data_IF_044082166405
#
_entry.id   IF_044082166405
#
_cell.length_a   1.000
_cell.length_b   1.000
_cell.length_c   1.000
_cell.angle_alpha   90.00
_cell.angle_beta   90.00
_cell.angle_gamma   90.00
#
_symmetry.space_group_name_H-M   'P 1'
#
loop_
_entity.id
_entity.type
_entity.pdbx_description
1 polymer ?
#
# COMPACT_ATOMS: atom_id res chain seq x y z
N UNK A 1 9.44 -17.88 2.35
CA UNK A 1 11.23 -18.66 2.11
C UNK A 1 11.35 -19.99 1.34
N UNK A 2 9.99 -20.48 0.46
CA UNK A 2 10.44 -21.11 -0.83
C UNK A 2 11.21 -20.35 -1.70
N UNK A 3 9.98 -19.11 -2.15
CA UNK A 3 10.55 -17.96 -3.09
C UNK A 3 12.23 -17.88 -2.65
N UNK A 4 12.45 -17.40 -1.80
CA UNK A 4 13.38 -16.94 -1.57
C UNK A 4 14.90 -17.14 -1.66
N UNK A 5 14.78 -19.10 -1.28
CA UNK A 5 15.70 -19.59 -1.07
C UNK A 5 15.59 -20.30 -2.98
N UNK A 6 14.54 -19.98 -3.78
CA UNK A 6 14.77 -20.37 -5.46
C UNK A 6 15.25 -19.28 -6.05
N UNK A 7 15.66 -18.05 -5.16
CA UNK A 7 15.85 -17.11 -5.86
C UNK A 7 14.81 -16.00 -6.64
N UNK A 8 13.68 -16.13 -6.19
CA UNK A 8 12.44 -15.44 -6.80
C UNK A 8 12.25 -14.53 -5.88
N UNK A 9 12.36 -14.34 -4.64
CA UNK A 9 11.88 -12.99 -4.08
C UNK A 9 13.28 -12.06 -4.09
N UNK A 10 13.16 -11.08 -4.60
CA UNK A 10 13.88 -9.88 -4.06
C UNK A 10 14.19 -9.85 -2.97
N UNK A 11 15.69 -9.11 -3.03
CA UNK A 11 16.26 -8.93 -1.43
C UNK A 11 16.52 -7.30 -1.35
N UNK A 12 16.27 -6.72 -2.02
CA UNK A 12 16.47 -5.21 -2.01
C UNK A 12 15.35 -4.82 -1.25
N UNK A 13 16.13 -3.86 -0.30
CA UNK A 13 15.45 -3.06 1.02
C UNK A 13 13.84 -2.51 0.05
N UNK A 14 12.83 -2.38 0.38
CA UNK A 14 11.55 -1.56 0.18
C UNK A 14 12.88 -0.05 0.24
N UNK A 15 11.78 0.82 -0.86
CA UNK A 15 12.58 1.83 -1.19
C UNK A 15 13.90 1.95 -1.70
N UNK A 16 14.63 1.44 -1.64
CA UNK A 16 15.99 1.94 -1.99
C UNK A 16 16.26 1.98 -3.78
N UNK A 17 17.13 2.17 -4.31
CA UNK A 17 17.61 2.44 -6.09
C UNK A 17 17.66 1.44 -6.01
N UNK A 18 18.10 0.32 -5.93
CA UNK A 18 17.99 -1.28 -5.92
C UNK A 18 16.60 -1.51 -6.39
N UNK A 19 16.03 -1.13 -5.71
CA UNK A 19 14.19 -1.59 -5.68
C UNK A 19 13.87 -0.93 -6.43
N UNK A 20 13.78 0.50 -6.57
CA UNK A 20 13.30 1.01 -8.14
C UNK A 20 13.95 0.41 -9.54
N UNK A 21 15.08 -0.35 -10.11
CA UNK A 21 15.51 -0.79 -10.86
C UNK A 21 14.48 -1.59 -11.43
N UNK A 22 13.83 -2.06 -10.99
CA UNK A 22 12.64 -2.92 -10.93
C UNK A 22 11.09 -2.31 -11.62
N UNK A 23 10.99 -1.26 -11.35
CA UNK A 23 10.43 -0.51 -12.38
C UNK A 23 10.70 -0.18 -14.18
N UNK A 24 11.72 -0.54 -14.43
CA UNK A 24 12.03 -0.83 -15.66
C UNK A 24 12.32 -1.71 -16.42
N UNK A 25 12.13 -2.21 -17.77
CA UNK A 25 12.44 -3.41 -18.49
C UNK A 25 13.50 -4.15 -18.06
N UNK A 26 15.22 -3.91 -17.89
CA UNK A 26 15.71 -4.18 -17.44
C UNK A 26 16.44 -5.19 -16.29
N UNK A 27 15.42 -4.32 -15.34
CA UNK A 27 15.13 -4.73 -13.94
C UNK A 27 14.45 -5.97 -13.53
N UNK A 28 13.37 -6.87 -14.73
CA UNK A 28 13.52 -8.14 -14.88
C UNK A 28 12.45 -8.80 -13.22
N UNK A 29 11.83 -7.67 -12.76
CA UNK A 29 10.53 -7.98 -11.89
C UNK A 29 9.36 -8.70 -12.62
N UNK A 30 8.77 -9.61 -11.56
CA UNK A 30 7.28 -9.65 -12.44
C UNK A 30 6.48 -9.16 -11.62
N UNK A 31 6.72 -8.85 -10.60
CA UNK A 31 5.54 -8.55 -9.69
C UNK A 31 6.02 -7.73 -8.53
N UNK A 32 4.97 -6.75 -8.28
CA UNK A 32 4.88 -6.02 -6.72
C UNK A 32 3.78 -6.32 -5.71
N UNK A 33 4.05 -6.24 -5.29
CA UNK A 33 2.95 -6.08 -3.89
C UNK A 33 2.33 -4.74 -3.05
N UNK A 34 1.34 -4.52 -3.50
CA UNK A 34 1.25 -2.59 -2.97
C UNK A 34 -0.12 -2.57 -2.69
N UNK A 35 -0.39 -1.45 -2.24
CA UNK A 35 -1.70 -0.40 -2.21
C UNK A 35 -1.50 0.30 -3.52
N UNK A 36 -2.88 0.64 -3.81
CA UNK A 36 -3.82 1.39 -5.20
C UNK A 36 -2.48 2.41 -5.62
N UNK A 37 -2.20 3.32 -4.87
CA UNK A 37 -1.31 4.22 -4.67
C UNK A 37 0.64 3.71 -4.64
N UNK A 38 0.74 2.93 -5.26
CA UNK A 38 1.93 2.28 -5.41
C UNK A 38 2.37 2.70 -6.93
N UNK A 39 1.61 2.15 -7.76
CA UNK A 39 1.46 2.41 -8.74
C UNK A 39 1.78 3.82 -9.52
N UNK A 40 0.90 4.87 -9.15
CA UNK A 40 1.21 5.76 -9.77
C UNK A 40 2.63 6.68 -9.34
N UNK A 41 2.37 6.16 -8.02
CA UNK A 41 3.40 7.60 -6.95
C UNK A 41 4.69 6.90 -6.97
N UNK A 42 4.77 5.78 -6.78
CA UNK A 42 5.89 4.93 -6.64
C UNK A 42 6.49 4.24 -7.99
N UNK A 43 5.57 3.59 -9.07
CA UNK A 43 6.60 3.15 -9.93
C UNK A 43 6.98 3.66 -11.08
N UNK A 44 7.67 4.97 -10.72
CA UNK A 44 8.25 5.98 -11.91
C UNK A 44 6.68 6.16 -13.00
N UNK A 45 5.63 6.46 -12.99
CA UNK A 45 4.73 6.69 -13.95
C UNK A 45 4.66 7.69 -14.87
N UNK A 46 5.70 8.56 -14.76
CA UNK A 46 5.73 9.90 -15.32
C UNK A 46 7.54 10.12 -15.85
N UNK A 47 7.69 8.54 -15.65
CA UNK A 47 9.25 8.75 -16.18
C UNK A 47 9.24 8.10 -17.28
N UNK A 48 9.75 8.65 -18.81
CA UNK A 48 10.55 8.01 -19.93
C UNK A 48 10.67 6.80 -19.89
N UNK A 49 10.31 5.59 -20.83
CA UNK A 49 11.11 4.41 -20.08
C UNK A 49 11.00 3.60 -19.41
N UNK A 50 9.97 3.98 -18.13
CA UNK A 50 9.60 3.03 -17.33
C UNK A 50 8.37 2.24 -18.02
N UNK A 51 8.37 0.94 -17.27
CA UNK A 51 7.16 0.02 -17.40
C UNK A 51 5.57 0.85 -17.03
N UNK A 52 5.55 1.16 -16.35
CA UNK A 52 4.48 2.51 -16.04
C UNK A 52 3.81 3.37 -16.76
N UNK A 53 5.14 3.53 -17.29
CA UNK A 53 4.55 5.17 -18.52
C UNK A 53 4.12 4.38 -19.77
N UNK A 54 5.23 3.21 -20.12
CA UNK A 54 4.31 3.07 -21.24
C UNK A 54 3.22 1.85 -21.41
N UNK A 55 2.67 1.90 -19.93
CA UNK A 55 1.49 0.91 -19.81
C UNK A 55 1.30 -0.49 -19.62
N UNK A 56 2.70 -0.91 -18.91
CA UNK A 56 3.06 -1.93 -18.84
C UNK A 56 2.81 -3.16 -17.94
N UNK A 57 2.04 -2.59 -16.72
CA UNK A 57 1.91 -3.27 -15.87
C UNK A 57 0.55 -3.66 -15.67
N UNK A 58 0.01 -4.79 -15.19
CA UNK A 58 -1.23 -5.11 -14.66
C UNK A 58 -1.82 -5.71 -13.48
N UNK A 59 -2.99 -5.42 -13.05
CA UNK A 59 -3.10 -5.34 -11.65
C UNK A 59 -3.83 -6.62 -11.51
N UNK A 60 -3.90 -7.44 -10.09
CA UNK A 60 -4.63 -8.56 -10.29
C UNK A 60 -5.22 -8.86 -8.19
N UNK A 61 -5.67 -9.58 -7.91
CA UNK A 61 -6.19 -9.49 -6.30
C UNK A 61 -4.41 -9.96 -5.53
N UNK A 62 -4.06 -9.72 -4.43
CA UNK A 62 -3.14 -10.43 -4.27
C UNK A 62 -4.11 -11.37 -3.01
N UNK A 63 -3.28 -12.33 -2.18
CA UNK A 63 -3.88 -12.76 -0.98
C UNK A 63 -4.79 -12.59 -0.12
N UNK A 64 -4.67 -11.46 0.31
CA UNK A 64 -5.71 -11.08 1.08
C UNK A 64 -5.76 -9.39 0.54
N UNK A 65 -6.97 -9.03 1.44
CA UNK A 65 -6.76 -7.26 1.09
C UNK A 65 -6.32 -6.67 2.29
N UNK A 66 -5.98 -5.67 2.70
CA UNK A 66 -4.69 -4.63 3.28
C UNK A 66 -5.18 -3.55 3.31
N UNK A 67 -5.13 -2.94 4.38
CA UNK A 67 -4.61 -1.66 4.77
C UNK A 67 -3.02 -0.79 4.38
N UNK A 68 -2.49 0.02 3.65
CA UNK A 68 -1.32 0.55 3.78
C UNK A 68 -1.91 2.02 3.71
N UNK A 69 -0.75 2.59 4.53
CA UNK A 69 -0.74 3.94 4.22
C UNK A 69 -2.19 4.83 4.19
N UNK A 70 -2.18 6.02 2.94
CA UNK A 70 -3.08 6.80 3.03
C UNK A 70 -2.82 8.38 3.32
N UNK A 71 -3.83 8.95 3.30
CA UNK A 71 -3.70 10.54 3.48
C UNK A 71 -4.45 10.89 4.41
N UNK A 72 -4.14 11.31 5.74
CA UNK A 72 -4.64 11.78 6.95
C UNK A 72 -4.84 13.63 6.59
N UNK A 73 -6.03 14.08 6.90
CA UNK A 73 -6.50 15.51 6.70
C UNK A 73 -6.49 15.75 7.80
N UNK A 74 -6.10 16.31 8.71
CA UNK A 74 -6.03 16.69 10.33
C UNK A 74 -6.39 18.15 10.46
N UNK A 75 -6.99 18.84 11.28
CA UNK A 75 -7.19 19.89 11.77
C UNK A 75 -6.10 20.44 12.79
N UNK A 76 -5.45 21.68 12.71
CA UNK A 76 -4.66 21.95 14.58
C UNK A 76 -5.68 22.49 15.64
N UNK A 77 -5.84 21.64 16.42
CA UNK A 77 -6.55 22.59 17.94
C UNK A 77 -6.45 23.94 18.50
N UNK A 78 -7.48 24.66 18.43
CA UNK A 78 -7.30 25.53 18.64
C UNK A 78 -7.64 26.75 17.82
N UNK A 79 -7.82 26.06 16.25
CA UNK A 79 -8.16 27.09 15.05
C UNK A 79 -9.35 27.76 14.98
N UNK A 80 -9.33 29.00 14.98
CA UNK A 80 -10.36 30.08 14.66
C UNK A 80 -10.96 29.77 13.79
N UNK A 81 -10.54 29.14 12.33
CA UNK A 81 -11.94 28.39 11.49
C UNK A 81 -12.15 27.03 11.47
N UNK A 82 -12.73 26.13 12.54
CA UNK A 82 -12.89 25.23 13.01
C UNK A 82 -14.20 25.01 11.67
N UNK A 83 -15.32 25.60 11.57
CA UNK A 83 -16.39 25.35 10.53
C UNK A 83 -15.88 25.04 9.17
N UNK A 84 -15.14 25.96 8.63
CA UNK A 84 -14.17 26.42 7.37
C UNK A 84 -13.67 25.15 7.04
N UNK A 85 -12.64 24.77 7.97
CA UNK A 85 -11.76 23.79 8.23
C UNK A 85 -12.55 22.43 7.65
N UNK A 86 -13.92 22.09 8.79
CA UNK A 86 -14.84 20.66 8.58
C UNK A 86 -15.07 20.37 7.21
N UNK A 87 -15.72 21.90 6.58
CA UNK A 87 -15.84 22.15 5.38
C UNK A 87 -15.13 21.11 4.70
N UNK A 88 -14.15 21.97 4.32
CA UNK A 88 -12.69 21.61 3.32
C UNK A 88 -12.55 20.26 3.78
N UNK A 89 -12.62 19.56 4.91
CA UNK A 89 -12.09 18.12 5.41
C UNK A 89 -13.61 17.45 4.23
N UNK A 90 -14.44 17.81 4.68
CA UNK A 90 -15.89 16.94 3.99
C UNK A 90 -15.54 17.27 2.89
N UNK A 91 -15.32 18.25 2.26
CA UNK A 91 -15.50 18.26 0.56
C UNK A 91 -13.92 17.45 0.09
N UNK A 92 -12.84 17.56 0.98
CA UNK A 92 -11.61 16.57 0.35
C UNK A 92 -11.63 15.20 0.55
N UNK A 93 -12.70 14.57 1.58
CA UNK A 93 -12.66 13.53 1.91
C UNK A 93 -14.05 12.71 1.23
N UNK A 94 -14.88 13.23 1.03
CA UNK A 94 -16.87 12.90 1.19
C UNK A 94 -17.05 13.28 0.00
N UNK A 95 -16.52 14.44 -1.14
CA UNK A 95 -17.11 14.73 -2.21
C UNK A 95 -17.12 14.12 -3.26
N UNK A 96 -18.17 13.29 -3.78
CA UNK A 96 -18.28 12.32 -4.83
C UNK A 96 -17.60 12.93 -6.08
N UNK A 97 -18.07 13.95 -6.33
CA UNK A 97 -16.69 14.90 -7.92
C UNK A 97 -15.72 15.06 -7.23
N UNK A 98 -14.93 15.39 -6.58
CA UNK A 98 -13.61 15.41 -5.80
C UNK A 98 -13.05 14.24 -5.79
N UNK A 99 -13.83 13.15 -5.25
CA UNK A 99 -12.97 11.97 -5.37
C UNK A 99 -13.24 11.13 -6.53
N UNK A 100 -14.13 11.16 -7.29
CA UNK A 100 -13.92 10.61 -8.75
C UNK A 100 -12.95 11.44 -9.67
N UNK A 101 -12.46 13.04 -9.70
CA UNK A 101 -11.74 13.69 -9.91
C UNK A 101 -10.42 12.90 -9.93
N UNK A 102 -9.83 13.05 -8.56
CA UNK A 102 -8.24 12.38 -8.05
C UNK A 102 -8.25 11.05 -8.35
N UNK A 103 -8.92 10.47 -8.74
CA UNK A 103 -9.08 8.62 -9.04
C UNK A 103 -8.54 8.93 -10.70
N UNK A 104 -9.53 9.69 -11.67
CA UNK A 104 -9.22 10.17 -13.03
C UNK A 104 -7.81 10.33 -13.47
N UNK A 105 -7.07 11.27 -12.39
CA UNK A 105 -5.87 12.24 -12.60
C UNK A 105 -4.82 11.84 -12.11
N UNK A 106 -5.08 10.95 -10.75
CA UNK A 106 -3.83 10.16 -10.06
C UNK A 106 -4.01 8.29 -10.00
N UNK A 107 -4.76 7.59 -10.97
CA UNK A 107 -4.62 6.82 -10.98
C UNK A 107 -5.11 5.77 -9.41
N UNK A 108 -5.89 6.36 -8.29
CA UNK A 108 -5.13 5.90 -7.14
C UNK A 108 -6.99 5.67 -7.00
N UNK A 109 -7.23 5.27 -5.36
CA UNK A 109 -8.04 4.67 -4.86
C UNK A 109 -8.77 5.24 -3.63
N UNK A 110 -9.97 6.12 -3.92
CA UNK A 110 -9.83 6.87 -2.43
C UNK A 110 -11.55 6.48 -1.66
N UNK A 111 -11.37 6.45 -0.50
CA UNK A 111 -12.43 6.45 0.49
C UNK A 111 -13.61 6.37 0.21
N UNK A 112 -14.09 7.36 -0.49
CA UNK A 112 -16.06 7.29 -1.43
C UNK A 112 -16.12 6.05 -1.84
N UNK A 113 -16.59 5.14 -1.07
CA UNK A 113 -17.40 3.98 -1.56
C UNK A 113 -17.93 4.02 -2.73
N UNK A 114 -19.29 4.91 -2.90
CA UNK A 114 -20.36 5.25 -3.41
C UNK A 114 -19.51 5.44 -5.12
N UNK A 115 -19.12 6.45 -5.33
CA UNK A 115 -17.86 7.40 -6.37
C UNK A 115 -17.17 5.58 -6.61
N UNK A 116 -16.57 4.61 -5.96
CA UNK A 116 -15.50 3.82 -6.23
C UNK A 116 -16.24 2.94 -7.15
N UNK A 117 -17.36 2.41 -6.40
CA UNK A 117 -18.40 1.84 -6.85
C UNK A 117 -19.04 1.63 -8.57
N UNK A 118 -19.45 3.12 -8.53
CA UNK A 118 -19.88 3.52 -9.62
C UNK A 118 -19.08 3.72 -10.80
N UNK A 119 -17.60 3.85 -10.48
CA UNK A 119 -16.41 3.72 -11.58
C UNK A 119 -16.21 2.75 -11.56
N UNK A 120 -16.06 1.84 -10.97
CA UNK A 120 -15.85 0.32 -11.59
C UNK A 120 -16.84 -0.39 -12.38
N UNK A 121 -17.74 0.45 -12.41
CA UNK A 121 -18.79 -0.13 -13.51
C UNK A 121 -19.08 0.56 -14.75
N UNK A 122 -18.18 1.82 -14.63
CA UNK A 122 -17.90 2.69 -15.84
C UNK A 122 -17.23 2.08 -16.79
N UNK A 123 -16.70 2.69 -17.78
CA UNK A 123 -15.72 2.47 -18.47
C UNK A 123 -14.45 3.28 -18.42
N UNK A 124 -14.04 3.57 -17.30
CA UNK A 124 -13.06 4.34 -16.95
C UNK A 124 -12.14 2.91 -16.80
N UNK A 125 -10.61 3.34 -17.36
CA UNK A 125 -8.98 2.57 -17.55
C UNK A 125 -7.95 3.47 -17.28
N UNK A 126 -7.26 3.01 -17.18
CA UNK A 126 -5.55 3.11 -16.13
C UNK A 126 -4.77 2.85 -17.26
N UNK A 127 -3.90 4.38 -17.91
CA UNK A 127 -3.15 3.97 -18.70
C UNK A 127 -1.68 3.58 -18.43
N UNK A 128 -1.34 3.61 -16.76
CA UNK A 128 -0.16 2.64 -16.38
C UNK A 128 -0.34 1.31 -16.05
N UNK A 129 -1.89 0.54 -16.50
CA UNK A 129 -2.32 -0.52 -16.15
C UNK A 129 -2.83 -0.93 -17.70
N UNK A 130 -2.38 -0.38 -19.16
CA UNK A 130 -2.30 -1.15 -20.40
C UNK A 130 -3.93 -0.91 -20.49
N UNK A 131 -4.80 -0.03 -19.92
CA UNK A 131 -6.53 0.23 -20.25
C UNK A 131 -7.29 -0.64 -19.22
N UNK A 132 -6.46 -1.32 -18.50
CA UNK A 132 -6.96 -2.25 -17.38
C UNK A 132 -7.88 -1.08 -16.14
N UNK A 133 -9.26 -1.59 -16.23
CA UNK A 133 -9.56 -1.07 -14.50
C UNK A 133 -9.52 -1.86 -13.58
N UNK A 134 -8.71 -1.31 -12.81
CA UNK A 134 -8.50 -1.64 -11.66
C UNK A 134 -9.32 -1.77 -10.14
N UNK A 135 -10.44 -0.47 -10.43
CA UNK A 135 -11.17 -0.29 -9.79
C UNK A 135 -11.88 -1.71 -8.44
N UNK A 136 -12.49 -2.25 -9.78
CA UNK A 136 -13.30 -3.59 -9.31
C UNK A 136 -12.42 -4.34 -8.58
N UNK A 137 -11.01 -4.13 -8.47
CA UNK A 137 -9.98 -5.52 -7.48
C UNK A 137 -10.51 -4.42 -6.44
N UNK A 138 -9.79 -3.22 -6.30
CA UNK A 138 -9.91 -2.45 -5.42
C UNK A 138 -10.71 -2.45 -4.20
N UNK A 139 -11.94 -2.28 -5.12
CA UNK A 139 -13.56 -2.40 -4.26
C UNK A 139 -13.54 -3.58 -3.07
N UNK A 140 -13.16 -4.82 -4.01
CA UNK A 140 -13.22 -6.18 -3.29
C UNK A 140 -12.28 -6.39 -2.22
N UNK A 141 -11.21 -6.00 -2.70
CA UNK A 141 -9.84 -5.76 -1.59
C UNK A 141 -10.38 -5.16 -0.32
N UNK A 142 -11.13 -3.35 -0.76
CA UNK A 142 -11.11 -2.89 0.45
C UNK A 142 -12.32 -3.69 1.38
N UNK A 143 -13.36 -4.13 0.56
CA UNK A 143 -14.30 -4.74 1.19
C UNK A 143 -14.16 -6.10 2.75
N UNK A 144 -12.83 -6.27 2.46
CA UNK A 144 -11.87 -7.42 3.29
C UNK A 144 -11.81 -7.24 4.50
N UNK A 145 -11.16 -5.53 3.98
CA UNK A 145 -10.32 -5.17 5.25
C UNK A 145 -11.30 -5.30 6.39
N UNK A 146 -10.83 -5.44 7.81
CA UNK A 146 -11.16 -5.00 9.08
C UNK A 146 -10.20 -4.71 9.93
N UNK A 147 -10.84 -3.43 10.52
CA UNK A 147 -10.29 -2.72 11.28
C UNK A 147 -10.38 -2.99 13.00
N UNK A 148 -11.60 -4.16 13.31
CA UNK A 148 -11.70 -5.00 14.56
C UNK A 148 -10.48 -4.98 15.52
N UNK A 149 -9.28 -5.13 14.91
CA UNK A 149 -8.33 -5.32 15.76
C UNK A 149 -6.90 -4.36 15.85
N UNK A 150 -7.55 -3.13 15.35
CA UNK A 150 -6.77 -2.16 14.92
C UNK A 150 -6.36 -1.39 16.44
N UNK A 151 -4.89 -1.18 16.48
CA UNK A 151 -4.06 -0.77 17.95
C UNK A 151 -2.59 0.40 17.70
N UNK A 152 -2.69 0.86 18.73
CA UNK A 152 -1.74 1.30 18.54
C UNK A 152 -0.21 1.18 18.62
N UNK A 153 -0.13 0.00 18.49
CA UNK A 153 1.39 -0.35 18.48
C UNK A 153 1.16 -1.48 17.05
N UNK A 154 0.48 -1.39 16.27
CA UNK A 154 0.32 -2.10 14.82
C UNK A 154 2.03 -1.70 14.52
N UNK A 155 2.03 -0.73 13.96
CA UNK A 155 3.04 0.17 13.09
C UNK A 155 4.36 -0.19 14.27
N UNK A 156 5.42 -0.17 15.61
CA UNK A 156 5.88 -0.71 15.40
C UNK A 156 6.49 -2.38 16.10
N UNK A 157 4.98 -3.04 16.07
CA UNK A 157 4.85 -4.57 15.61
C UNK A 157 5.38 -4.96 14.48
N UNK A 158 4.43 -4.26 13.37
CA UNK A 158 5.00 -4.72 12.33
C UNK A 158 6.26 -4.29 11.94
N UNK A 159 7.10 -3.02 12.33
CA UNK A 159 8.58 -2.99 11.94
C UNK A 159 9.57 -4.11 12.59
N UNK A 160 9.19 -4.39 14.13
CA UNK A 160 10.09 -5.51 14.65
C UNK A 160 9.73 -6.50 13.69
N UNK A 161 8.14 -7.25 13.69
CA UNK A 161 8.35 -8.56 12.84
C UNK A 161 8.96 -8.76 11.43
N UNK A 162 8.60 -7.42 10.50
CA UNK A 162 9.81 -7.41 9.19
C UNK A 162 11.15 -7.70 9.79
N UNK A 163 11.87 -6.94 10.62
CA UNK A 163 13.10 -6.92 11.19
C UNK A 163 13.52 -8.13 12.08
N UNK A 164 13.30 -9.17 12.37
CA UNK A 164 12.76 -10.68 12.79
C UNK A 164 12.88 -11.27 11.65
N UNK A 165 11.86 -11.11 10.63
CA UNK A 165 11.45 -12.36 9.79
C UNK A 165 12.61 -12.17 8.58
N UNK A 166 12.84 -11.02 8.58
CA UNK A 166 14.61 -11.00 7.40
C UNK A 166 15.55 -11.79 7.65
N UNK A 167 16.20 -12.07 9.06
CA UNK A 167 16.86 -13.00 9.48
C UNK A 167 16.51 -14.62 8.82
N UNK A 168 15.20 -14.81 9.07
CA UNK A 168 14.82 -16.23 8.88
C UNK A 168 14.56 -16.16 7.37
N UNK A 169 14.52 -15.19 6.40
CA UNK A 169 14.62 -15.38 4.82
C UNK A 169 15.94 -15.51 4.47
N UNK A 170 16.88 -14.84 4.83
CA UNK A 170 18.15 -14.58 5.20
C UNK A 170 18.90 -16.11 5.54
N UNK A 171 18.60 -17.14 5.94
CA UNK A 171 18.80 -17.89 6.70
C UNK A 171 19.57 -17.79 8.32
N UNK A 172 19.50 -17.37 8.38
CA UNK A 172 20.34 -16.84 9.53
C UNK A 172 19.69 -17.39 10.81
N UNK A 173 18.53 -17.79 11.12
CA UNK A 173 18.02 -18.78 12.01
C UNK A 173 16.73 -19.54 11.80
N UNK A 174 16.51 -20.03 12.72
CA UNK A 174 14.65 -20.61 12.00
C UNK A 174 13.71 -19.40 12.19
N UNK A 175 12.32 -20.61 11.53
CA UNK A 175 11.23 -19.76 11.65
C UNK A 175 10.66 -19.25 13.37
N UNK A 176 11.05 -19.95 14.41
CA UNK A 176 11.06 -19.89 15.63
C UNK A 176 11.75 -18.82 16.34
N UNK A 177 13.06 -18.85 15.68
CA UNK A 177 14.30 -17.93 16.45
C UNK A 177 14.15 -16.65 16.17
N UNK A 178 13.02 -16.71 14.59
CA UNK A 178 12.32 -15.17 13.98
C UNK A 178 11.70 -14.72 15.12
N UNK A 179 10.40 -15.61 15.78
CA UNK A 179 9.70 -15.34 16.32
C UNK A 179 10.22 -14.60 17.73
N UNK A 180 11.15 -15.56 17.97
CA UNK A 180 11.33 -15.34 19.79
C UNK A 180 12.40 -13.78 19.90
N UNK A 181 12.97 -13.69 18.51
CA UNK A 181 13.90 -12.27 18.15
C UNK A 181 12.48 -11.50 18.07
N UNK A 182 11.25 -11.09 17.48
CA UNK A 182 10.39 -10.47 17.33
C UNK A 182 9.73 -10.21 18.73
N UNK A 183 9.13 -11.34 19.30
CA UNK A 183 8.67 -11.31 20.36
C UNK A 183 9.83 -10.34 21.63
N UNK A 184 10.99 -10.39 21.67
CA UNK A 184 11.68 -10.20 22.69
C UNK A 184 11.53 -8.99 22.15
N UNK A 185 11.75 -8.16 21.01
CA UNK A 185 11.77 -6.75 20.38
C UNK A 185 10.97 -5.90 20.62
N UNK A 186 9.80 -6.55 20.63
CA UNK A 186 8.30 -6.07 21.10
C UNK A 186 7.95 -5.79 22.43
N UNK A 187 8.41 -6.85 23.14
CA UNK A 187 8.75 -6.52 24.87
C UNK A 187 9.17 -5.41 25.02
N UNK A 188 10.71 -5.51 24.94
CA UNK A 188 11.21 -4.16 24.94
C UNK A 188 10.76 -2.74 24.41
N UNK A 189 10.54 -2.85 23.45
CA UNK A 189 9.62 -1.17 23.06
C UNK A 189 8.24 -1.36 23.61
N UNK A 190 7.45 -2.20 23.74
CA UNK A 190 5.97 -1.96 24.51
C UNK A 190 5.99 -2.87 25.92
N UNK A 191 6.80 -2.76 27.07
CA UNK A 191 6.26 -3.86 28.13
C UNK A 191 5.03 -4.40 28.80
N UNK A 192 4.08 -3.22 28.47
CA UNK A 192 2.79 -3.35 28.78
C UNK A 192 2.04 -4.62 27.81
N UNK A 193 3.00 -5.20 26.63
CA UNK A 193 2.16 -5.98 26.07
C UNK A 193 3.05 -7.44 26.45
N UNK A 194 2.02 -8.23 26.53
CA UNK A 194 2.02 -10.07 26.98
C UNK A 194 2.22 -10.70 25.49
N UNK A 195 2.47 -11.77 25.34
CA UNK A 195 2.70 -12.59 24.57
C UNK A 195 1.79 -13.54 24.85
#
# INVERSE_FOLDING_TARGET
KKMADEGYAGTHALWSDDWSKGFYPDGKVFCYFGPAWLINFSMAADTDGSIANQGGWGATEGPQGFFWGGTWICCAEGTDNADLVKDIMLKMTCDETIMTDIVKKDDDFVNNKPAMEAMAKSDYTSKILGGQNPLPLYCTGADKVSLDNLSKYDQGCNEEFQNAMKNYFQGNTDKDGALDIFYKAVKEKYPELSK
#
